data_IF_262626416018
#
_entry.id   IF_262626416018
#
_cell.length_a   1.000
_cell.length_b   1.000
_cell.length_c   1.000
_cell.angle_alpha   90.00
_cell.angle_beta   90.00
_cell.angle_gamma   90.00
#
_symmetry.space_group_name_H-M   'P 1'
#
loop_
_entity.id
_entity.type
_entity.pdbx_description
1 polymer ?
#
# COMPACT_ATOMS: atom_id res chain seq x y z
N UNK A 1 -11.55 5.45 -7.86
CA UNK A 1 -10.53 4.87 -8.33
C UNK A 1 -9.68 6.12 -9.38
N UNK A 2 -10.11 7.47 -9.33
CA UNK A 2 -9.20 8.25 -10.30
C UNK A 2 -8.42 8.66 -9.20
N UNK A 3 -7.52 8.14 -8.55
CA UNK A 3 -6.41 8.63 -7.33
C UNK A 3 -5.60 7.50 -7.22
N UNK A 4 -5.79 6.26 -8.12
CA UNK A 4 -5.14 4.93 -8.66
C UNK A 4 -3.74 5.45 -9.51
N UNK A 5 -2.72 5.22 -9.35
CA UNK A 5 -1.50 4.78 -10.47
C UNK A 5 -1.92 3.91 -11.59
N UNK A 6 -2.13 4.01 -12.96
CA UNK A 6 -1.93 2.73 -13.46
C UNK A 6 -1.45 1.25 -13.02
N UNK A 7 -0.56 1.14 -12.31
CA UNK A 7 -0.06 -0.46 -12.01
C UNK A 7 -0.88 -0.74 -10.58
N UNK A 8 -1.66 -0.15 -10.03
CA UNK A 8 -2.49 -0.29 -8.58
C UNK A 8 -3.59 -0.58 -9.35
N UNK A 9 -4.17 0.28 -10.56
CA UNK A 9 -5.50 -0.16 -11.12
C UNK A 9 -5.30 -1.17 -11.46
N UNK A 10 -4.36 -1.76 -12.26
CA UNK A 10 -3.77 -2.75 -13.09
C UNK A 10 -3.83 -4.03 -12.50
N UNK A 11 -3.62 -4.13 -10.99
CA UNK A 11 -3.15 -4.88 -9.99
C UNK A 11 -4.38 -5.07 -9.49
N UNK A 12 -5.08 -4.04 -8.96
CA UNK A 12 -6.56 -4.10 -8.43
C UNK A 12 -7.62 -4.88 -9.21
N UNK A 13 -7.41 -4.49 -10.73
CA UNK A 13 -8.93 -5.14 -11.54
C UNK A 13 -8.25 -6.88 -11.59
N UNK A 14 -6.82 -7.04 -11.61
CA UNK A 14 -6.42 -8.58 -11.55
C UNK A 14 -7.13 -9.24 -10.11
N UNK A 15 -6.83 -8.83 -9.11
CA UNK A 15 -7.59 -9.38 -8.05
C UNK A 15 -9.17 -9.54 -7.91
N UNK A 16 -9.54 -8.48 -8.62
CA UNK A 16 -11.01 -8.51 -8.82
C UNK A 16 -11.70 -9.41 -9.67
N UNK A 17 -10.56 -10.32 -10.75
CA UNK A 17 -11.30 -11.04 -11.65
C UNK A 17 -10.39 -12.31 -11.31
N UNK A 18 -9.57 -12.30 -10.43
CA UNK A 18 -9.07 -14.32 -10.33
C UNK A 18 -9.75 -13.87 -8.69
N UNK A 19 -10.71 -13.58 -7.67
CA UNK A 19 -11.14 -13.78 -6.54
C UNK A 19 -12.19 -14.28 -6.48
N UNK A 20 -12.43 -15.18 -5.25
CA UNK A 20 -13.68 -15.82 -5.36
C UNK A 20 -14.74 -15.14 -4.64
N UNK A 21 -15.94 -15.44 -4.60
CA UNK A 21 -17.51 -14.69 -4.29
C UNK A 21 -17.35 -14.18 -2.73
N UNK A 22 -16.15 -14.61 -2.25
CA UNK A 22 -16.00 -13.61 -0.87
C UNK A 22 -14.64 -12.55 -1.04
N UNK A 23 -13.77 -12.68 -2.55
CA UNK A 23 -13.10 -11.24 -2.65
C UNK A 23 -11.92 -12.32 -2.27
N UNK A 24 -11.72 -13.58 -2.32
CA UNK A 24 -10.81 -14.23 -1.51
C UNK A 24 -9.72 -14.34 -3.15
N UNK A 25 -8.42 -14.54 -3.15
CA UNK A 25 -7.61 -14.81 -4.17
C UNK A 25 -6.14 -15.62 -4.00
N UNK A 26 -5.75 -16.66 -4.16
CA UNK A 26 -4.23 -16.66 -3.37
C UNK A 26 -3.15 -16.94 -4.61
N UNK A 27 -2.28 -15.80 -4.98
CA UNK A 27 -1.42 -15.87 -6.09
C UNK A 27 0.28 -16.14 -5.49
N UNK A 28 0.82 -16.67 -5.79
CA UNK A 28 2.14 -16.17 -6.04
C UNK A 28 2.88 -14.41 -6.26
N UNK A 29 3.41 -14.52 -5.19
CA UNK A 29 4.31 -13.11 -5.74
C UNK A 29 5.26 -12.81 -7.22
N UNK A 30 5.44 -14.21 -7.68
CA UNK A 30 6.44 -14.60 -9.56
C UNK A 30 5.14 -14.98 -9.68
N UNK A 31 4.49 -15.37 -9.68
CA UNK A 31 3.00 -15.61 -10.41
C UNK A 31 2.28 -13.92 -10.92
N UNK A 32 1.96 -13.31 -10.30
CA UNK A 32 1.57 -12.01 -10.17
C UNK A 32 2.25 -11.15 -11.22
N UNK A 33 3.83 -10.90 -10.95
CA UNK A 33 4.95 -10.38 -11.29
C UNK A 33 4.83 -10.38 -12.78
N UNK A 34 4.92 -12.31 -12.70
CA UNK A 34 4.94 -12.72 -14.44
C UNK A 34 3.75 -12.32 -15.45
N UNK A 35 2.68 -12.55 -14.83
CA UNK A 35 1.48 -12.09 -15.29
C UNK A 35 0.88 -10.68 -15.49
N UNK A 36 1.30 -9.35 -15.14
CA UNK A 36 1.28 -8.23 -14.79
C UNK A 36 2.56 -7.62 -15.46
N UNK A 37 3.32 -8.25 -15.70
CA UNK A 37 4.61 -8.23 -15.97
C UNK A 37 5.33 -6.71 -15.30
N UNK A 38 5.06 -6.86 -13.95
CA UNK A 38 5.33 -5.79 -12.87
C UNK A 38 6.76 -6.11 -12.34
N UNK A 39 7.96 -4.86 -11.90
CA UNK A 39 9.34 -5.61 -11.24
C UNK A 39 8.50 -5.82 -9.69
N UNK A 40 9.59 -5.96 -9.24
CA UNK A 40 9.43 -6.17 -7.79
C UNK A 40 9.34 -4.92 -6.95
N UNK A 41 9.64 -3.90 -7.78
CA UNK A 41 9.46 -2.40 -6.85
C UNK A 41 8.11 -2.19 -6.97
N UNK A 42 7.72 -2.33 -8.35
CA UNK A 42 6.23 -2.05 -8.79
C UNK A 42 4.86 -2.58 -8.03
N UNK A 43 5.67 -4.09 -8.04
CA UNK A 43 4.50 -5.02 -7.09
C UNK A 43 4.52 -4.38 -5.75
N UNK A 44 5.63 -4.14 -5.06
CA UNK A 44 5.62 -4.00 -3.25
C UNK A 44 4.89 -2.43 -3.87
N UNK A 45 5.13 -1.32 -4.33
CA UNK A 45 4.71 0.01 -4.37
C UNK A 45 3.09 -0.29 -4.68
N UNK A 46 2.54 -1.06 -5.48
CA UNK A 46 1.15 -1.19 -6.11
C UNK A 46 0.69 -2.16 -4.90
N UNK A 47 1.20 -2.87 -4.29
CA UNK A 47 0.20 -3.49 -3.35
C UNK A 47 0.03 -2.78 -1.97
N UNK A 48 0.92 -1.92 -1.96
CA UNK A 48 1.18 -1.44 -0.30
C UNK A 48 0.13 -0.35 -0.54
N UNK A 49 0.15 0.63 -1.92
CA UNK A 49 -0.65 1.93 -2.15
C UNK A 49 -1.92 1.23 -2.03
N UNK A 50 -2.45 -0.55 -2.68
CA UNK A 50 -4.01 -0.71 -2.54
C UNK A 50 -4.31 -1.14 -1.03
N UNK A 51 -3.10 -1.13 -0.11
CA UNK A 51 -3.49 -1.68 1.06
C UNK A 51 -3.58 -0.11 1.78
N UNK A 52 -2.62 1.09 1.78
CA UNK A 52 -3.30 2.16 2.37
C UNK A 52 -4.83 2.45 2.01
N UNK A 53 -5.10 2.15 0.34
CA UNK A 53 -6.59 2.85 0.17
C UNK A 53 -7.18 2.12 0.69
N UNK A 54 -7.11 0.75 1.67
CA UNK A 54 -8.19 -0.12 2.29
C UNK A 54 -9.12 -0.48 1.10
N UNK A 55 -8.41 -0.78 -0.07
CA UNK A 55 -8.87 -1.95 -1.09
C UNK A 55 -9.01 -2.89 -1.26
N UNK A 56 -7.45 -3.59 -0.58
CA UNK A 56 -7.15 -4.65 -0.45
C UNK A 56 -6.92 -5.08 0.57
N UNK A 57 -6.49 -6.31 1.34
CA UNK A 57 -6.22 -6.75 2.67
C UNK A 57 -4.98 -8.11 2.33
N UNK A 58 -3.93 -8.29 2.70
CA UNK A 58 -3.17 -9.15 2.51
C UNK A 58 -2.20 -9.97 3.94
N UNK A 59 -2.32 -10.94 3.92
CA UNK A 59 -1.52 -11.63 4.98
C UNK A 59 -0.17 -12.00 4.95
N UNK A 60 0.40 -12.00 3.62
CA UNK A 60 1.52 -12.40 3.20
C UNK A 60 1.51 -13.77 2.34
N UNK A 61 0.17 -14.64 2.07
CA UNK A 61 -0.08 -15.21 1.45
C UNK A 61 -1.48 -15.24 0.16
N UNK A 62 -2.41 -14.87 1.22
CA UNK A 62 -3.67 -14.59 0.54
C UNK A 62 -4.39 -12.99 0.55
N UNK A 63 -5.06 -12.77 -0.59
CA UNK A 63 -5.55 -11.49 -1.13
C UNK A 63 -6.63 -11.31 -0.99
N UNK A 64 -7.20 -10.21 0.01
CA UNK A 64 -8.57 -10.20 0.26
C UNK A 64 -8.88 -8.34 -0.57
N UNK A 65 -9.80 -8.60 -1.61
CA UNK A 65 -10.25 -7.75 -2.28
C UNK A 65 -11.71 -6.89 -0.99
N UNK A 66 -10.90 -5.62 -0.34
CA UNK A 66 -11.98 -5.37 0.29
C UNK A 66 -13.56 -4.41 -0.04
N UNK A 67 -14.54 -4.40 0.43
CA UNK A 67 -16.16 -3.28 -0.15
C UNK A 67 -15.37 -1.71 -0.02
N UNK A 68 -15.73 -1.47 -1.49
CA UNK A 68 -15.32 -0.04 -1.44
C UNK A 68 -16.34 0.96 -0.30
N UNK A 69 -15.01 1.68 0.03
CA UNK A 69 -15.80 2.87 1.18
C UNK A 69 -16.90 3.60 0.47
N UNK A 70 -17.82 3.98 0.85
CA UNK A 70 -19.01 5.47 0.05
C UNK A 70 -18.57 6.30 -0.30
N UNK A 71 -17.14 6.66 0.29
CA UNK A 71 -16.77 8.26 -0.68
C UNK A 71 -15.30 7.13 -0.63
N UNK A 72 -14.25 8.10 -1.87
CA UNK A 72 -13.01 7.90 -1.99
C UNK A 72 -12.25 7.86 -0.64
N UNK A 73 -11.43 7.22 -0.35
CA UNK A 73 -10.61 7.67 0.77
C UNK A 73 -9.00 8.71 -0.18
N UNK A 74 -9.14 9.77 0.27
CA UNK A 74 -8.53 10.67 0.04
C UNK A 74 -6.77 10.28 0.65
N UNK A 75 -5.77 10.28 0.03
CA UNK A 75 -4.80 9.53 0.37
C UNK A 75 -4.05 10.56 1.19
N UNK A 76 -3.93 10.10 2.59
CA UNK A 76 -2.82 11.08 3.55
C UNK A 76 -1.55 10.94 3.20
N UNK A 77 -1.41 11.80 2.25
CA UNK A 77 0.07 11.72 1.87
C UNK A 77 1.02 12.18 3.80
N UNK A 78 1.38 11.75 3.81
CA UNK A 78 2.46 12.54 5.65
C UNK A 78 2.65 13.47 4.46
N UNK A 79 2.04 14.54 5.58
CA UNK A 79 2.96 16.34 5.71
C UNK A 79 3.77 15.34 6.66
N UNK A 80 5.14 15.20 5.91
CA UNK A 80 6.51 15.94 6.61
C UNK A 80 6.12 17.20 6.93
N UNK A 81 5.77 17.11 8.17
CA UNK A 81 6.44 18.23 9.32
C UNK A 81 7.84 18.31 9.51
N UNK A 82 8.62 19.44 8.50
CA UNK A 82 10.03 18.97 8.46
C UNK A 82 10.06 19.76 10.66
N UNK A 83 9.54 20.35 10.80
CA UNK A 83 9.18 21.20 12.55
C UNK A 83 9.45 19.86 13.53
N UNK A 84 8.59 18.93 13.19
CA UNK A 84 8.75 17.74 14.10
C UNK A 84 10.02 16.83 13.83
N UNK A 85 10.46 16.72 12.83
CA UNK A 85 11.95 16.10 12.57
C UNK A 85 12.91 16.39 13.45
N UNK A 86 13.02 18.10 13.18
CA UNK A 86 13.61 19.28 13.93
C UNK A 86 13.76 18.72 15.18
N UNK A 87 12.33 19.03 15.69
CA UNK A 87 12.34 18.57 17.14
C UNK A 87 12.58 17.30 17.52
N UNK A 88 12.49 15.76 16.87
CA UNK A 88 13.40 15.27 17.80
C UNK A 88 14.37 14.88 17.29
N UNK A 89 15.66 15.46 16.80
CA UNK A 89 16.71 15.52 16.18
C UNK A 89 17.08 16.24 17.24
N UNK A 90 16.26 17.88 17.82
CA UNK A 90 16.93 18.75 19.10
C UNK A 90 16.55 17.74 20.71
N UNK A 91 15.96 16.95 20.50
CA UNK A 91 15.67 16.38 21.64
C UNK A 91 17.08 15.31 21.93
N UNK A 92 17.10 14.53 20.97
CA UNK A 92 17.98 13.60 20.79
C UNK A 92 19.73 13.80 21.09
N UNK A 93 19.93 15.35 20.49
CA UNK A 93 21.19 15.55 21.10
C UNK A 93 21.47 16.21 22.58
N UNK A 94 19.70 16.92 23.02
CA UNK A 94 19.53 17.46 24.37
C UNK A 94 20.81 16.49 25.60
N UNK A 95 20.06 15.32 25.33
CA UNK A 95 20.19 14.54 26.28
C UNK A 95 21.64 13.37 26.44
N UNK A 96 22.96 14.35 25.81
CA UNK A 96 23.85 13.59 25.40
C UNK A 96 24.95 14.90 26.20
N UNK A 97 24.50 15.78 26.68
CA UNK A 97 25.16 16.78 27.29
C UNK A 97 24.74 17.56 29.17
N UNK A 98 24.40 16.15 29.58
CA UNK A 98 24.05 15.76 31.25
C UNK A 98 25.25 14.76 31.56
N UNK A 99 26.23 14.99 31.63
CA UNK A 99 27.52 13.91 32.80
C UNK A 99 28.11 14.70 32.96
#
# INVERSE_FOLDING_TARGET
LSSLSQKELLFYLFLVLVSDRYGLSFYSYDSICSLLQLTTGQYIEAREGLMEKELIAFDGSLFQVLDLPSKPIESKAPKEDPAAIAQLIRQSIKEVDYD
#
